data_IF_379097329227
#
_entry.id   IF_379097329227
#
_cell.length_a   1.000
_cell.length_b   1.000
_cell.length_c   1.000
_cell.angle_alpha   90.00
_cell.angle_beta   90.00
_cell.angle_gamma   90.00
#
_symmetry.space_group_name_H-M   'P 1'
#
loop_
_entity.id
_entity.type
_entity.pdbx_description
1 polymer ?
#
# COMPACT_ATOMS: atom_id res chain seq x y z
N UNK A 1 10.56 23.28 -64.77
CA UNK A 1 9.96 21.73 -64.46
C UNK A 1 10.23 21.76 -63.28
N UNK A 2 10.94 22.12 -62.40
CA UNK A 2 11.36 21.84 -61.10
C UNK A 2 11.09 22.25 -59.84
N UNK A 3 10.72 23.74 -60.08
CA UNK A 3 9.79 24.56 -58.84
C UNK A 3 8.79 24.54 -58.79
N UNK A 4 8.17 24.23 -58.95
CA UNK A 4 6.08 23.59 -58.92
C UNK A 4 5.94 22.34 -58.37
N UNK A 5 6.63 21.42 -58.43
CA UNK A 5 6.67 20.23 -57.29
C UNK A 5 6.88 20.40 -55.86
N UNK A 6 7.69 20.96 -55.95
CA UNK A 6 8.23 21.34 -53.96
C UNK A 6 7.33 22.37 -53.36
N UNK A 7 6.20 22.93 -53.75
CA UNK A 7 5.64 23.59 -53.23
C UNK A 7 4.39 22.68 -52.96
N UNK A 8 4.16 22.21 -53.34
CA UNK A 8 2.45 21.50 -53.76
C UNK A 8 3.22 20.08 -52.66
N UNK A 9 4.30 19.90 -52.09
CA UNK A 9 4.54 18.46 -51.14
C UNK A 9 4.75 19.23 -49.71
N UNK A 10 5.06 19.92 -49.76
CA UNK A 10 5.61 21.08 -48.58
C UNK A 10 3.55 20.97 -47.36
N UNK A 11 3.17 21.83 -47.85
CA UNK A 11 1.72 22.00 -47.89
C UNK A 11 0.51 21.06 -48.02
N UNK A 12 0.86 19.73 -48.16
CA UNK A 12 0.05 18.61 -48.13
C UNK A 12 0.30 17.53 -47.27
N UNK A 13 2.41 17.87 -46.69
CA UNK A 13 2.36 17.36 -45.17
C UNK A 13 2.09 18.23 -43.75
N UNK A 14 2.10 19.50 -44.17
CA UNK A 14 1.74 20.19 -43.27
C UNK A 14 -0.28 19.97 -42.93
N UNK A 15 -0.71 20.17 -44.20
CA UNK A 15 -2.34 19.32 -43.79
C UNK A 15 -2.04 18.62 -43.22
N UNK A 16 -1.49 16.93 -43.54
CA UNK A 16 -1.87 16.08 -42.97
C UNK A 16 -1.20 15.74 -40.96
N UNK A 17 -0.08 17.12 -41.16
CA UNK A 17 0.60 17.23 -39.46
C UNK A 17 -0.91 17.40 -38.79
N UNK A 18 -1.85 18.62 -39.23
CA UNK A 18 -2.28 19.10 -38.68
C UNK A 18 -3.92 18.29 -38.46
N UNK A 19 -3.95 17.25 -39.24
CA UNK A 19 -5.45 16.69 -38.69
C UNK A 19 -4.96 15.52 -38.48
N UNK A 20 -3.94 14.73 -37.65
CA UNK A 20 -3.42 13.89 -37.04
C UNK A 20 -2.83 14.26 -35.41
N UNK A 21 -3.39 15.38 -35.07
CA UNK A 21 -3.02 15.72 -33.82
C UNK A 21 -3.91 16.54 -32.93
N UNK A 22 -5.11 16.01 -33.64
CA UNK A 22 -6.40 17.29 -32.47
C UNK A 22 -7.26 15.68 -31.73
N UNK A 23 -7.53 14.47 -32.57
CA UNK A 23 -8.46 13.68 -31.68
C UNK A 23 -8.44 12.95 -29.76
N UNK A 24 -6.96 13.31 -30.05
CA UNK A 24 -6.22 12.28 -28.92
C UNK A 24 -6.84 13.34 -27.78
N UNK A 25 -6.50 14.26 -27.56
CA UNK A 25 -5.90 15.50 -26.68
C UNK A 25 -7.32 15.87 -25.85
N UNK A 26 -8.20 15.92 -27.49
CA UNK A 26 -9.79 16.02 -27.35
C UNK A 26 -10.66 15.44 -25.86
N UNK A 27 -9.83 13.93 -26.50
CA UNK A 27 -10.63 12.82 -25.26
C UNK A 27 -10.02 12.60 -24.09
N UNK A 28 -8.67 13.05 -23.95
CA UNK A 28 -8.11 13.62 -22.49
C UNK A 28 -8.59 14.59 -21.62
N UNK A 29 -8.94 15.97 -22.75
CA UNK A 29 -9.30 16.86 -21.63
C UNK A 29 -10.54 16.64 -21.23
N UNK A 30 -11.99 15.52 -21.87
CA UNK A 30 -13.19 15.37 -21.64
C UNK A 30 -12.88 14.61 -20.54
N UNK A 31 -11.54 13.63 -19.99
CA UNK A 31 -11.63 12.71 -18.96
C UNK A 31 -11.08 13.38 -18.17
N UNK A 32 -10.25 14.34 -18.47
CA UNK A 32 -9.97 15.48 -17.45
C UNK A 32 -10.70 16.52 -16.71
N UNK A 33 -11.73 16.85 -17.38
CA UNK A 33 -13.15 17.21 -16.88
C UNK A 33 -14.21 16.37 -16.41
N UNK A 34 -14.33 15.51 -16.32
CA UNK A 34 -15.44 14.82 -15.97
C UNK A 34 -14.76 14.31 -14.34
N UNK A 35 -13.43 13.86 -14.40
CA UNK A 35 -12.97 13.99 -13.11
C UNK A 35 -13.11 15.21 -12.40
N UNK A 36 -12.50 16.33 -12.68
CA UNK A 36 -12.85 17.73 -12.18
C UNK A 36 -14.27 17.97 -11.38
N UNK A 37 -15.37 17.13 -12.34
CA UNK A 37 -16.49 17.84 -11.43
C UNK A 37 -17.17 16.82 -10.98
N UNK A 38 -16.40 15.09 -11.08
CA UNK A 38 -16.90 14.36 -9.55
C UNK A 38 -16.36 14.71 -8.36
N UNK A 39 -14.99 15.52 -8.73
CA UNK A 39 -14.34 15.85 -7.08
C UNK A 39 -15.25 17.03 -6.82
N UNK A 40 -15.82 18.13 -7.57
CA UNK A 40 -16.38 19.56 -7.19
C UNK A 40 -17.80 18.35 -6.11
N UNK A 41 -18.73 17.81 -7.04
CA UNK A 41 -19.52 16.93 -6.10
C UNK A 41 -19.47 16.47 -5.22
N UNK A 42 -18.17 15.75 -4.69
CA UNK A 42 -18.01 15.17 -3.67
C UNK A 42 -17.29 15.97 -2.87
N UNK A 43 -16.87 17.12 -2.75
CA UNK A 43 -16.27 18.55 -2.53
C UNK A 43 -17.68 18.89 -1.48
N UNK A 44 -18.59 19.72 -2.68
CA UNK A 44 -20.28 19.96 -1.89
C UNK A 44 -20.94 18.75 -1.10
N UNK A 45 -20.73 17.68 -1.05
CA UNK A 45 -21.28 16.52 -0.12
C UNK A 45 -20.80 16.10 1.03
N UNK A 46 -19.52 16.85 0.76
CA UNK A 46 -18.88 17.16 2.03
C UNK A 46 -18.85 18.73 2.96
N UNK A 47 -18.87 19.39 2.27
CA UNK A 47 -19.32 20.51 2.91
C UNK A 47 -20.82 20.46 3.32
N UNK A 48 -21.72 20.24 2.49
CA UNK A 48 -23.17 19.86 3.40
C UNK A 48 -23.36 18.66 4.26
N UNK A 49 -22.27 17.73 4.11
CA UNK A 49 -22.20 16.89 5.65
C UNK A 49 -21.66 17.88 7.01
N UNK A 50 -20.27 18.52 6.35
CA UNK A 50 -20.35 19.36 7.29
C UNK A 50 -20.85 20.34 7.68
N UNK A 51 -21.76 21.55 7.07
CA UNK A 51 -22.70 21.78 7.28
C UNK A 51 -24.56 21.38 8.06
N UNK A 52 -24.44 20.27 8.28
CA UNK A 52 -25.17 19.36 8.99
C UNK A 52 -25.11 19.10 10.40
N UNK A 53 -23.62 19.17 11.01
CA UNK A 53 -22.92 18.97 11.81
C UNK A 53 -23.04 19.94 12.66
N UNK A 54 -22.79 21.36 11.91
CA UNK A 54 -22.75 22.65 12.73
C UNK A 54 -24.22 23.26 13.35
N UNK A 55 -25.18 22.40 12.71
CA UNK A 55 -26.41 23.04 13.08
C UNK A 55 -27.18 22.16 14.24
N UNK A 56 -26.33 21.56 15.01
CA UNK A 56 -26.95 20.43 15.82
C UNK A 56 -26.54 20.92 17.49
N UNK A 57 -25.86 22.27 17.30
CA UNK A 57 -25.18 22.96 18.86
C UNK A 57 -25.21 24.27 18.94
N UNK A 58 -26.82 24.68 18.84
CA UNK A 58 -27.42 25.88 19.89
C UNK A 58 -28.19 25.78 20.57
N UNK A 59 -28.12 25.38 22.07
CA UNK A 59 -28.14 26.71 23.33
C UNK A 59 -27.90 25.75 24.37
N UNK A 60 -27.66 26.94 25.87
CA UNK A 60 -26.85 26.63 26.86
C UNK A 60 -25.67 25.64 27.39
N UNK A 61 -25.00 26.33 29.01
CA UNK A 61 -24.50 26.53 29.62
C UNK A 61 -23.40 24.89 29.56
N UNK A 62 -22.21 26.07 30.25
CA UNK A 62 -20.32 25.55 30.66
C UNK A 62 -20.71 24.37 31.47
N UNK A 63 -20.43 23.13 31.40
CA UNK A 63 -20.10 22.12 31.88
C UNK A 63 -18.47 20.95 31.23
N UNK A 64 -17.63 21.50 32.20
CA UNK A 64 -16.53 20.41 31.43
C UNK A 64 -16.27 19.04 31.71
N UNK A 65 -16.94 18.56 30.45
CA UNK A 65 -16.65 17.30 30.08
C UNK A 65 -16.47 17.05 28.51
N UNK A 66 -15.79 17.93 27.74
CA UNK A 66 -16.24 17.39 25.87
C UNK A 66 -16.36 16.35 25.66
N UNK A 67 -17.11 15.27 25.11
CA UNK A 67 -17.12 14.04 24.45
C UNK A 67 -16.01 14.27 23.18
N UNK A 68 -15.46 13.38 23.32
CA UNK A 68 -14.19 12.84 22.63
C UNK A 68 -14.61 12.01 21.88
N UNK A 69 -15.31 12.88 20.40
CA UNK A 69 -15.66 12.22 19.41
C UNK A 69 -14.60 11.18 18.53
N UNK A 70 -14.40 10.35 19.45
CA UNK A 70 -13.41 9.13 18.45
C UNK A 70 -13.83 9.35 17.00
N UNK A 71 -12.93 10.01 16.11
CA UNK A 71 -12.72 9.63 14.84
C UNK A 71 -12.25 7.67 14.85
N UNK A 72 -13.47 6.71 14.43
CA UNK A 72 -13.34 5.59 14.19
C UNK A 72 -12.77 5.60 12.80
N UNK A 73 -11.74 5.93 12.35
CA UNK A 73 -10.96 5.66 10.85
C UNK A 73 -10.96 4.16 10.85
N UNK A 74 -11.53 4.06 9.81
CA UNK A 74 -12.18 2.69 9.41
C UNK A 74 -10.49 2.17 9.61
N UNK A 75 -10.66 0.08 10.04
CA UNK A 75 -9.49 -0.38 10.37
C UNK A 75 -9.10 -0.68 8.64
N UNK A 76 -7.57 -0.17 8.16
CA UNK A 76 -6.75 -0.76 7.41
C UNK A 76 -6.73 -2.00 7.31
N UNK A 77 -7.45 -2.85 7.04
CA UNK A 77 -7.35 -4.40 7.42
C UNK A 77 -6.68 -4.65 5.69
N UNK A 78 -5.19 -4.70 5.81
CA UNK A 78 -4.75 -5.13 4.47
C UNK A 78 -5.38 -6.35 4.06
N UNK A 79 -6.26 -6.27 3.23
CA UNK A 79 -7.02 -7.16 2.31
C UNK A 79 -6.41 -7.31 0.59
N UNK A 80 -6.49 -8.54 0.54
CA UNK A 80 -6.03 -8.84 -0.60
C UNK A 80 -7.13 -9.73 -1.68
N UNK A 81 -7.16 -9.92 -2.88
CA UNK A 81 -7.72 -10.89 -3.87
C UNK A 81 -6.74 -11.56 -4.63
N UNK A 82 -6.22 -12.81 -4.51
CA UNK A 82 -5.17 -13.81 -5.71
C UNK A 82 -6.35 -14.39 -6.07
N UNK A 83 -6.39 -14.52 -7.90
CA UNK A 83 -7.58 -15.28 -8.28
C UNK A 83 -6.64 -16.19 -10.03
N UNK A 84 -6.49 -16.79 -10.06
CA UNK A 84 -6.02 -17.36 -10.76
C UNK A 84 -6.64 -18.44 -11.69
N UNK A 85 -6.41 -18.92 -12.92
CA UNK A 85 -6.86 -19.72 -13.77
C UNK A 85 -6.56 -21.01 -14.44
N UNK A 86 -6.53 -22.07 -13.53
CA UNK A 86 -5.61 -23.24 -14.11
C UNK A 86 -6.40 -23.82 -14.96
N UNK A 87 -5.67 -24.01 -16.35
CA UNK A 87 -5.71 -24.71 -17.46
C UNK A 87 -5.87 -26.12 -17.65
N UNK A 88 -6.72 -27.37 -18.32
CA UNK A 88 -6.76 -28.03 -18.65
C UNK A 88 -7.05 -29.15 -17.08
N UNK A 89 -7.45 -29.12 -16.29
CA UNK A 89 -7.21 -29.06 -14.96
C UNK A 89 -7.95 -31.08 -14.45
N UNK A 90 -8.53 -31.06 -16.04
CA UNK A 90 -8.74 -32.54 -16.08
C UNK A 90 -8.05 -33.43 -16.34
N UNK A 91 -6.78 -33.31 -16.46
CA UNK A 91 -5.68 -34.03 -17.02
C UNK A 91 -4.44 -34.08 -15.63
N UNK A 92 -4.77 -33.43 -14.62
CA UNK A 92 -4.06 -33.07 -13.90
C UNK A 92 -3.69 -34.51 -12.92
N UNK A 93 -2.52 -34.52 -12.28
CA UNK A 93 -1.90 -36.03 -12.34
C UNK A 93 -2.00 -35.84 -10.47
N UNK A 94 -2.98 -36.98 -10.17
CA UNK A 94 -3.36 -37.25 -8.81
C UNK A 94 -1.73 -37.53 -7.90
N UNK A 95 -1.88 -36.75 -6.83
CA UNK A 95 -0.61 -35.78 -5.91
C UNK A 95 0.56 -35.06 -6.45
N UNK A 96 0.14 -34.02 -7.58
CA UNK A 96 0.65 -33.35 -7.55
C UNK A 96 -0.09 -32.00 -7.66
N UNK A 97 1.20 -31.20 -7.31
CA UNK A 97 0.80 -29.42 -7.00
C UNK A 97 0.74 -28.60 -8.59
N UNK A 98 0.04 -28.14 -8.60
CA UNK A 98 0.07 -26.89 -9.75
C UNK A 98 0.03 -25.86 -9.24
N UNK A 99 0.68 -24.80 -9.79
CA UNK A 99 0.83 -23.42 -8.89
C UNK A 99 0.46 -22.34 -9.78
N UNK A 100 -0.02 -21.54 -9.17
CA UNK A 100 0.14 -20.34 -10.11
C UNK A 100 1.32 -19.21 -9.57
N UNK A 101 1.51 -18.53 -10.81
CA UNK A 101 2.49 -16.92 -10.59
C UNK A 101 2.86 -16.73 -9.33
N UNK A 102 3.73 -16.25 -8.55
CA UNK A 102 3.80 -15.35 -7.63
C UNK A 102 3.46 -14.32 -7.83
N UNK A 103 2.58 -13.46 -6.80
CA UNK A 103 2.07 -11.96 -6.69
C UNK A 103 2.93 -11.55 -5.05
N UNK A 104 2.82 -10.40 -5.40
CA UNK A 104 3.56 -9.38 -3.94
C UNK A 104 2.55 -8.45 -3.50
N UNK A 105 2.27 -8.85 -2.37
CA UNK A 105 1.42 -8.00 -1.71
C UNK A 105 1.95 -8.06 -0.07
N UNK A 106 2.23 -6.40 0.24
CA UNK A 106 2.28 -6.28 1.32
C UNK A 106 3.68 -7.24 2.11
N UNK A 107 4.99 -6.48 1.42
CA UNK A 107 6.05 -7.49 1.98
C UNK A 107 6.39 -8.77 1.45
N UNK A 108 5.09 -9.68 1.48
CA UNK A 108 5.64 -10.97 1.15
C UNK A 108 4.88 -11.00 -0.06
N UNK A 109 5.29 -12.50 -0.85
CA UNK A 109 5.54 -13.39 -1.80
C UNK A 109 4.26 -14.10 -1.67
N UNK A 110 2.93 -14.25 -2.51
CA UNK A 110 1.84 -15.45 -2.45
C UNK A 110 1.57 -15.91 -3.60
N UNK A 111 1.74 -16.86 -3.87
CA UNK A 111 0.86 -17.95 -4.90
C UNK A 111 -0.29 -19.37 -4.00
N UNK A 112 -0.93 -19.80 -4.98
CA UNK A 112 -1.57 -21.18 -4.84
C UNK A 112 -1.35 -21.78 -5.67
N UNK A 113 -2.20 -23.36 -5.19
CA UNK A 113 -1.92 -24.22 -5.84
C UNK A 113 -3.09 -25.08 -6.03
N UNK A 114 -3.50 -25.91 -6.75
CA UNK A 114 -4.64 -27.04 -6.38
C UNK A 114 -3.93 -28.22 -6.97
N UNK A 115 -4.40 -29.31 -6.52
CA UNK A 115 -3.72 -30.40 -6.17
C UNK A 115 -5.10 -31.78 -6.59
N UNK A 116 -4.63 -32.72 -7.42
CA UNK A 116 -5.48 -33.77 -7.17
C UNK A 116 -5.43 -34.79 -6.04
N UNK A 117 -6.09 -34.97 -5.20
CA UNK A 117 -6.23 -35.87 -4.27
C UNK A 117 -6.86 -37.00 -3.81
N UNK A 118 -6.87 -38.58 -3.93
CA UNK A 118 -7.69 -39.47 -3.45
C UNK A 118 -8.95 -38.94 -4.17
N UNK A 119 -9.49 -38.41 -5.42
CA UNK A 119 -10.64 -37.73 -5.51
C UNK A 119 -11.12 -36.75 -5.55
N UNK A 120 -10.55 -35.90 -4.76
CA UNK A 120 -10.52 -34.85 -4.37
C UNK A 120 -9.95 -33.39 -5.23
N UNK A 121 -10.49 -32.33 -4.94
CA UNK A 121 -9.78 -31.07 -5.42
C UNK A 121 -9.25 -30.64 -4.41
N UNK A 122 -8.21 -30.52 -3.89
CA UNK A 122 -6.99 -29.81 -2.67
C UNK A 122 -6.83 -28.51 -3.17
N UNK A 123 -6.55 -27.46 -2.42
CA UNK A 123 -6.09 -25.78 -2.71
C UNK A 123 -5.85 -25.59 -1.69
N UNK A 124 -4.09 -24.94 -1.84
CA UNK A 124 -3.12 -24.57 -0.97
C UNK A 124 -2.62 -23.18 -1.52
N UNK A 125 -2.35 -22.10 -0.11
CA UNK A 125 -1.87 -21.14 -0.27
C UNK A 125 -0.50 -21.07 0.32
N UNK A 126 0.80 -20.57 -0.51
CA UNK A 126 2.04 -20.49 -0.10
C UNK A 126 2.26 -19.14 0.01
N UNK A 127 3.19 -18.70 1.01
CA UNK A 127 3.87 -17.27 1.52
C UNK A 127 5.19 -17.39 1.52
N UNK A 128 6.35 -16.59 0.92
CA UNK A 128 7.19 -16.67 1.21
C UNK A 128 7.45 -14.69 2.04
N UNK A 129 8.27 -13.98 2.59
CA UNK A 129 8.81 -13.29 2.96
C UNK A 129 9.49 -12.74 1.52
N UNK A 130 9.60 -11.49 1.07
CA UNK A 130 10.23 -10.88 -0.10
C UNK A 130 11.58 -10.63 0.66
N UNK A 131 11.98 -10.07 1.86
CA UNK A 131 13.22 -10.05 2.40
C UNK A 131 13.42 -11.43 3.40
N UNK A 132 14.59 -12.34 3.07
CA UNK A 132 14.67 -13.44 3.99
C UNK A 132 14.54 -13.62 5.13
N UNK A 133 13.71 -13.86 5.82
CA UNK A 133 14.15 -14.23 7.54
C UNK A 133 13.49 -15.52 8.39
N UNK A 134 14.47 -15.83 9.06
CA UNK A 134 14.27 -17.59 9.15
C UNK A 134 13.72 -17.08 11.04
N UNK A 135 12.84 -15.71 11.49
CA UNK A 135 12.17 -15.88 12.19
C UNK A 135 11.13 -14.97 11.83
N UNK A 136 10.06 -15.59 11.34
CA UNK A 136 8.44 -14.92 10.63
C UNK A 136 7.57 -15.29 10.96
N UNK A 137 6.48 -14.38 11.40
CA UNK A 137 4.90 -15.18 11.32
C UNK A 137 3.85 -14.27 10.57
N UNK A 138 2.78 -14.56 10.10
CA UNK A 138 2.10 -13.66 8.95
C UNK A 138 0.44 -14.96 9.83
N UNK A 139 0.08 -13.73 10.26
CA UNK A 139 -1.62 -14.71 10.90
C UNK A 139 -2.83 -14.21 10.09
N UNK A 140 -3.39 -14.98 9.50
CA UNK A 140 -4.45 -14.28 8.32
C UNK A 140 -5.92 -15.12 8.15
N UNK A 141 -6.63 -13.98 7.83
CA UNK A 141 -7.54 -14.97 7.44
C UNK A 141 -7.93 -15.23 6.22
N UNK A 142 -8.27 -16.30 5.63
CA UNK A 142 -8.12 -16.60 4.19
C UNK A 142 -9.90 -17.41 4.15
N UNK A 143 -10.22 -17.19 2.43
CA UNK A 143 -11.70 -17.02 1.75
C UNK A 143 -11.30 -17.47 0.83
N UNK A 144 -11.20 -18.86 0.31
CA UNK A 144 -11.21 -19.77 -1.07
C UNK A 144 -12.47 -19.89 -1.47
N UNK A 145 -12.42 -19.70 -3.05
CA UNK A 145 -13.59 -19.88 -3.40
C UNK A 145 -13.33 -20.52 -5.28
N UNK A 146 -14.42 -21.31 -5.11
CA UNK A 146 -14.22 -21.86 -6.73
C UNK A 146 -15.90 -21.42 -7.21
N UNK A 147 -15.32 -20.87 -8.76
CA UNK A 147 -16.43 -19.85 -9.26
C UNK A 147 -17.21 -20.88 -10.15
N UNK A 148 -18.47 -21.56 -10.05
CA UNK A 148 -18.99 -22.26 -11.30
C UNK A 148 -19.54 -20.76 -12.48
N UNK A 149 -19.95 -21.68 -13.61
CA UNK A 149 -20.19 -21.19 -14.59
C UNK A 149 -21.37 -19.84 -14.64
N UNK A 150 -22.40 -20.60 -13.52
CA UNK A 150 -23.79 -19.63 -13.23
C UNK A 150 -23.62 -19.01 -12.50
N UNK A 151 -22.22 -18.86 -12.08
CA UNK A 151 -21.88 -17.73 -10.92
C UNK A 151 -22.03 -18.36 -9.29
N UNK A 152 -22.32 -19.60 -8.95
CA UNK A 152 -22.33 -20.00 -7.95
C UNK A 152 -21.00 -19.86 -7.10
N UNK A 153 -21.14 -20.35 -6.15
CA UNK A 153 -19.55 -19.90 -5.33
C UNK A 153 -19.60 -21.31 -4.13
N UNK A 154 -18.63 -22.40 -4.63
CA UNK A 154 -18.52 -23.32 -3.25
C UNK A 154 -17.29 -22.20 -2.78
N UNK A 155 -17.44 -22.18 -1.51
CA UNK A 155 -16.37 -21.16 -0.40
C UNK A 155 -15.80 -22.35 1.08
N UNK A 156 -14.84 -21.70 1.45
CA UNK A 156 -14.30 -22.39 2.85
C UNK A 156 -13.58 -21.07 3.33
N UNK A 157 -13.87 -21.13 4.65
CA UNK A 157 -13.04 -20.02 5.20
C UNK A 157 -11.63 -20.96 6.12
N UNK A 158 -10.56 -20.10 6.49
CA UNK A 158 -9.34 -20.69 7.12
C UNK A 158 -8.70 -19.45 7.69
N UNK A 159 -8.21 -19.84 9.01
CA UNK A 159 -7.07 -18.94 9.81
C UNK A 159 -6.41 -19.87 9.96
N UNK A 160 -5.11 -18.63 9.57
CA UNK A 160 -3.76 -19.62 9.56
C UNK A 160 -2.53 -18.73 10.06
N UNK A 161 -1.46 -19.06 10.64
CA UNK A 161 -0.19 -18.18 11.22
C UNK A 161 0.94 -19.09 9.98
N UNK A 162 1.14 -18.77 9.01
CA UNK A 162 2.60 -19.08 8.09
C UNK A 162 3.55 -18.66 9.36
N UNK A 163 4.81 -19.73 9.24
CA UNK A 163 5.88 -19.27 9.45
C UNK A 163 7.06 -19.89 9.14
N UNK A 164 6.74 -20.75 7.86
CA UNK A 164 7.54 -21.65 7.35
C UNK A 164 6.65 -21.03 5.53
N UNK A 165 7.90 -21.38 4.57
CA UNK A 165 7.27 -21.62 2.86
C UNK A 165 6.21 -22.70 2.92
N UNK A 166 6.01 -22.78 3.74
CA UNK A 166 4.61 -24.46 3.31
C UNK A 166 3.35 -23.51 2.82
N UNK A 167 2.70 -24.39 2.09
CA UNK A 167 1.46 -24.46 1.23
C UNK A 167 0.54 -24.89 2.98
N UNK A 168 -0.34 -23.76 2.78
CA UNK A 168 -1.57 -24.28 4.01
C UNK A 168 -3.27 -24.14 3.15
N UNK A 169 -4.09 -24.86 3.36
CA UNK A 169 -5.13 -24.92 2.93
C UNK A 169 -6.02 -26.37 3.08
N UNK A 170 -7.15 -26.51 2.06
CA UNK A 170 -7.66 -27.68 2.11
C UNK A 170 -7.18 -29.22 1.20
N UNK A 171 -7.11 -29.89 1.86
CA UNK A 171 -6.82 -31.43 0.88
C UNK A 171 -8.15 -31.27 0.24
N UNK A 172 -9.28 -31.73 0.59
CA UNK A 172 -10.37 -32.01 0.22
C UNK A 172 -11.21 -30.92 0.45
N UNK A 173 -10.99 -29.85 -0.75
CA UNK A 173 -11.95 -28.79 -1.22
C UNK A 173 -13.57 -28.77 -1.64
N UNK A 174 -13.01 -29.88 -2.44
CA UNK A 174 -14.13 -30.27 -3.30
C UNK A 174 -14.42 -31.54 -4.39
N UNK A 175 -15.21 -32.10 -4.34
CA UNK A 175 -14.90 -33.69 -4.76
C UNK A 175 -14.52 -33.46 -6.45
N UNK A 176 -13.80 -33.82 -6.90
CA UNK A 176 -13.25 -34.32 -8.08
C UNK A 176 -14.50 -34.58 -9.29
N UNK A 177 -15.17 -35.11 -9.53
CA UNK A 177 -16.38 -35.26 -10.19
C UNK A 177 -17.05 -34.19 -9.95
N UNK A 178 -17.61 -33.96 -8.73
CA UNK A 178 -18.34 -32.15 -8.94
C UNK A 178 -17.81 -30.90 -9.63
N UNK A 179 -16.33 -30.81 -9.50
CA UNK A 179 -15.69 -29.81 -10.13
C UNK A 179 -15.40 -30.34 -11.25
N UNK A 180 -14.90 -31.28 -12.23
CA UNK A 180 -15.27 -31.64 -13.44
C UNK A 180 -16.75 -31.16 -14.02
N UNK A 181 -17.85 -31.82 -13.69
CA UNK A 181 -19.27 -31.79 -14.18
C UNK A 181 -19.51 -29.99 -14.02
N UNK A 182 -19.46 -29.60 -13.04
CA UNK A 182 -19.99 -28.07 -12.55
C UNK A 182 -18.87 -27.09 -13.00
N UNK A 183 -17.78 -26.86 -12.67
CA UNK A 183 -16.78 -26.12 -11.95
C UNK A 183 -15.81 -25.32 -13.05
N UNK A 184 -15.70 -26.66 -14.32
CA UNK A 184 -14.73 -25.86 -15.40
C UNK A 184 -15.72 -25.00 -16.36
N UNK A 185 -15.18 -24.34 -17.05
CA UNK A 185 -15.03 -23.65 -18.31
C UNK A 185 -14.40 -24.01 -19.36
N UNK A 186 -14.41 -24.69 -20.61
CA UNK A 186 -13.49 -25.20 -21.14
C UNK A 186 -12.45 -25.79 -20.67
N UNK A 187 -12.49 -26.68 -19.97
CA UNK A 187 -11.40 -27.57 -19.02
C UNK A 187 -10.93 -26.57 -18.48
N UNK A 188 -11.05 -25.50 -17.58
CA UNK A 188 -10.14 -24.46 -17.13
C UNK A 188 -11.19 -24.08 -15.82
N UNK A 189 -10.51 -24.38 -14.26
CA UNK A 189 -10.66 -24.09 -13.24
C UNK A 189 -10.90 -22.53 -12.79
N UNK A 190 -11.25 -21.84 -12.14
CA UNK A 190 -11.05 -20.23 -12.04
C UNK A 190 -11.26 -20.48 -10.19
N UNK A 191 -9.84 -20.23 -9.66
CA UNK A 191 -9.72 -20.73 -7.87
C UNK A 191 -9.64 -19.06 -7.80
N UNK A 192 -10.33 -18.71 -7.02
CA UNK A 192 -10.25 -17.06 -6.21
C UNK A 192 -10.09 -17.09 -4.00
N UNK A 193 -9.19 -16.66 -3.68
CA UNK A 193 -8.53 -16.54 -2.83
C UNK A 193 -8.58 -14.87 -2.27
N UNK A 194 -9.49 -14.73 -1.17
CA UNK A 194 -9.37 -13.77 -0.80
C UNK A 194 -8.66 -13.94 0.94
N UNK A 195 -7.44 -12.83 0.96
CA UNK A 195 -6.75 -12.50 2.55
C UNK A 195 -6.74 -11.18 2.96
N UNK A 196 -7.06 -11.95 4.12
CA UNK A 196 -6.95 -10.74 5.27
C UNK A 196 -5.87 -10.83 6.04
N UNK A 197 -4.70 -10.15 6.34
CA UNK A 197 -3.72 -10.05 7.15
C UNK A 197 -4.31 -9.47 8.44
N UNK A 198 -4.34 -10.23 9.74
CA UNK A 198 -4.40 -9.73 11.13
C UNK A 198 -3.45 -9.55 11.61
N UNK A 199 -1.74 -10.03 11.50
CA UNK A 199 -0.67 -9.55 12.22
C UNK A 199 0.47 -10.35 11.57
N UNK A 200 1.58 -9.61 11.58
CA UNK A 200 3.33 -9.96 10.49
C UNK A 200 4.17 -9.55 11.87
N UNK A 201 4.45 -10.60 12.39
CA UNK A 201 6.26 -10.66 13.24
C UNK A 201 7.38 -10.92 12.60
N UNK A 202 8.44 -10.28 12.99
CA UNK A 202 9.67 -10.98 12.13
C UNK A 202 9.76 -10.31 11.30
N UNK A 203 8.95 -9.80 10.10
CA UNK A 203 9.01 -9.66 8.99
C UNK A 203 9.56 -7.59 8.40
N UNK A 204 9.27 -6.79 10.05
CA UNK A 204 10.43 -5.85 9.68
C UNK A 204 11.59 -6.00 10.33
N UNK A 205 12.19 -4.69 9.83
CA UNK A 205 13.82 -5.00 10.37
C UNK A 205 13.49 -4.20 12.24
N UNK A 206 14.63 -5.04 12.85
CA UNK A 206 15.49 -5.16 14.10
C UNK A 206 14.91 -3.78 14.43
N UNK A 207 14.50 -3.26 15.26
CA UNK A 207 14.33 -1.63 16.03
C UNK A 207 15.59 -1.68 17.26
N UNK A 208 16.73 -0.79 16.17
CA UNK A 208 18.26 -0.74 17.20
C UNK A 208 18.36 0.25 17.71
N UNK A 209 17.41 1.44 18.08
CA UNK A 209 17.18 2.42 19.07
C UNK A 209 16.19 2.19 19.81
N UNK A 210 16.16 2.56 21.14
CA UNK A 210 14.95 2.64 22.16
C UNK A 210 14.03 3.73 21.90
N UNK A 211 13.41 4.28 22.46
CA UNK A 211 12.39 5.39 22.63
C UNK A 211 11.46 4.79 23.61
N UNK A 212 11.57 3.90 24.41
CA UNK A 212 10.87 3.87 25.73
C UNK A 212 11.19 4.83 26.36
N UNK A 213 10.54 4.35 28.05
CA UNK A 213 10.55 4.98 29.37
C UNK A 213 11.97 4.70 29.98
N UNK A 214 12.88 4.01 29.45
CA UNK A 214 14.49 4.21 29.58
C UNK A 214 14.91 4.80 29.16
N UNK A 215 14.36 5.86 28.07
CA UNK A 215 14.43 7.40 27.87
C UNK A 215 14.48 8.62 28.26
N UNK A 216 13.72 8.13 29.68
CA UNK A 216 12.83 9.23 29.99
C UNK A 216 14.05 10.39 30.65
N UNK A 217 15.56 10.22 30.98
CA UNK A 217 16.50 10.92 31.39
C UNK A 217 16.95 11.78 30.28
N UNK A 218 16.89 11.89 29.20
CA UNK A 218 17.37 12.79 28.13
C UNK A 218 16.02 12.96 27.23
N UNK A 219 14.91 13.11 27.52
CA UNK A 219 13.59 13.40 26.79
C UNK A 219 12.63 14.50 27.65
N UNK A 220 12.32 15.56 26.73
CA UNK A 220 11.81 16.40 27.31
C UNK A 220 10.13 16.49 26.89
N UNK A 221 9.82 15.35 26.39
CA UNK A 221 8.47 15.28 25.51
C UNK A 221 8.18 13.88 25.15
N UNK A 222 6.97 13.64 25.67
CA UNK A 222 6.59 12.44 25.28
C UNK A 222 5.59 12.59 24.23
N UNK A 223 6.04 11.57 22.73
CA UNK A 223 4.63 11.50 21.30
C UNK A 223 4.22 10.29 22.21
N UNK A 224 2.79 10.56 22.19
CA UNK A 224 1.73 9.10 21.93
C UNK A 224 1.17 8.81 20.64
N UNK A 225 1.69 7.70 19.89
CA UNK A 225 0.88 7.25 18.61
C UNK A 225 0.35 6.03 19.42
N UNK A 226 -1.13 6.11 18.89
CA UNK A 226 -2.54 5.12 19.31
C UNK A 226 -1.74 4.64 20.72
N UNK A 227 -1.70 3.33 21.37
CA UNK A 227 -0.98 2.92 23.14
C UNK A 227 0.06 2.75 22.78
N UNK A 228 1.24 3.86 22.02
CA UNK A 228 2.84 3.04 22.36
C UNK A 228 3.21 4.54 22.79
N UNK A 229 4.29 4.87 23.92
CA UNK A 229 4.49 5.67 24.41
C UNK A 229 6.03 6.44 23.67
N UNK A 230 6.76 7.48 23.15
CA UNK A 230 8.02 7.67 22.82
C UNK A 230 8.84 9.03 23.28
N UNK A 231 9.73 8.30 24.05
CA UNK A 231 10.13 9.37 24.70
C UNK A 231 11.28 10.36 23.84
N UNK A 232 11.19 11.17 23.70
CA UNK A 232 11.51 12.23 22.64
C UNK A 232 12.51 13.07 22.82
N UNK A 233 13.67 13.71 22.10
CA UNK A 233 13.82 15.46 22.28
C UNK A 233 12.88 16.30 21.59
N UNK A 234 12.10 17.40 22.35
CA UNK A 234 11.69 18.20 21.31
C UNK A 234 12.15 19.04 20.77
N UNK A 235 13.88 19.52 21.41
CA UNK A 235 14.18 20.75 20.43
C UNK A 235 14.89 20.03 19.01
N UNK A 236 15.05 18.47 19.15
CA UNK A 236 15.56 17.22 18.48
C UNK A 236 14.82 17.36 17.16
N UNK A 237 13.63 17.03 17.59
CA UNK A 237 12.61 16.77 16.72
C UNK A 237 12.19 18.13 15.90
N UNK A 238 12.15 19.26 16.44
CA UNK A 238 12.12 20.49 15.83
C UNK A 238 13.45 20.92 15.02
N UNK A 239 14.12 20.60 14.84
CA UNK A 239 15.36 20.59 14.10
C UNK A 239 15.71 19.92 13.21
N UNK A 240 14.78 18.78 12.89
CA UNK A 240 14.77 17.65 11.97
C UNK A 240 13.51 17.94 11.03
N UNK A 241 12.37 18.56 11.40
CA UNK A 241 10.86 18.53 11.55
C UNK A 241 10.40 20.25 11.18
N UNK A 242 10.03 20.69 9.97
CA UNK A 242 9.32 22.10 9.96
C UNK A 242 8.27 22.06 10.66
N UNK A 243 6.89 20.58 10.68
CA UNK A 243 5.80 20.45 11.07
C UNK A 243 5.99 19.56 12.75
N UNK A 244 6.90 19.39 13.09
CA UNK A 244 7.21 19.31 14.98
C UNK A 244 7.70 20.43 15.14
N UNK A 245 8.28 21.36 14.84
CA UNK A 245 9.31 22.66 14.83
C UNK A 245 7.84 24.02 15.75
N UNK A 246 6.36 23.61 14.37
CA UNK A 246 5.52 24.27 14.54
C UNK A 246 4.48 23.89 15.86
N UNK A 247 4.29 22.49 15.74
CA UNK A 247 3.44 21.48 16.63
C UNK A 247 4.05 22.16 18.01
N UNK A 248 5.56 21.46 18.21
CA UNK A 248 6.49 21.79 19.98
C UNK A 248 6.56 22.63 19.99
N UNK A 249 7.36 23.72 19.40
CA UNK A 249 7.58 25.15 19.64
C UNK A 249 6.96 26.04 19.28
N UNK A 250 5.77 26.25 18.32
CA UNK A 250 5.20 27.39 18.31
C UNK A 250 3.63 27.72 19.05
N UNK A 251 2.95 28.52 18.81
CA UNK A 251 1.80 28.77 19.48
C UNK A 251 0.69 27.44 19.79
N UNK A 252 1.47 26.74 19.81
CA UNK A 252 0.04 25.52 19.75
C UNK A 252 -0.44 25.28 20.85
N UNK A 253 -1.28 24.30 21.26
CA UNK A 253 -1.50 23.90 23.43
C UNK A 253 -0.83 22.87 23.62
N UNK A 254 0.01 21.95 22.03
CA UNK A 254 0.88 20.98 22.07
C UNK A 254 2.27 21.45 22.55
N UNK A 255 2.53 22.65 22.26
CA UNK A 255 3.90 23.05 22.71
C UNK A 255 4.34 23.52 24.81
N UNK A 256 3.17 23.57 25.50
CA UNK A 256 3.11 23.68 26.62
C UNK A 256 2.89 21.99 27.46
N UNK A 257 2.68 21.35 26.60
CA UNK A 257 1.92 19.79 27.08
C UNK A 257 3.73 18.69 27.15
N UNK A 258 3.46 18.18 28.05
CA UNK A 258 4.33 16.87 27.99
C UNK A 258 4.39 15.34 27.52
N UNK A 259 2.63 15.56 27.15
CA UNK A 259 2.73 13.91 26.66
C UNK A 259 1.73 14.67 24.82
N UNK A 260 2.04 14.22 23.88
CA UNK A 260 1.41 15.01 22.66
C UNK A 260 1.35 13.66 22.01
N UNK A 261 -0.12 13.61 21.57
CA UNK A 261 -1.20 12.52 20.40
C UNK A 261 -0.76 12.78 19.58
N UNK A 262 -0.73 12.06 18.63
CA UNK A 262 -0.53 11.83 17.09
C UNK A 262 -1.54 11.07 16.30
N UNK A 263 -2.31 11.39 15.77
CA UNK A 263 -3.49 10.50 15.09
C UNK A 263 -3.13 9.59 13.73
N UNK A 264 -3.29 8.72 13.74
CA UNK A 264 -3.61 8.50 11.95
C UNK A 264 -2.28 7.71 11.50
N UNK A 265 -1.30 7.80 12.48
CA UNK A 265 -0.31 7.11 12.37
C UNK A 265 -0.23 5.40 12.79
N UNK A 266 0.57 4.87 12.31
CA UNK A 266 1.27 3.32 12.63
C UNK A 266 2.34 3.91 13.22
N UNK A 267 2.43 3.00 14.89
CA UNK A 267 3.83 3.25 15.58
C UNK A 267 4.93 2.57 15.31
N UNK A 268 4.57 1.28 14.54
CA UNK A 268 6.07 1.32 13.67
C UNK A 268 6.62 1.71 13.03
N UNK A 269 6.09 2.30 12.35
CA UNK A 269 6.31 3.60 10.64
C UNK A 269 7.16 4.72 11.53
N UNK A 270 6.54 5.66 12.71
CA UNK A 270 6.49 6.23 13.59
C UNK A 270 8.23 6.00 14.24
N UNK A 271 8.28 4.76 15.14
CA UNK A 271 9.43 4.15 15.56
C UNK A 271 10.49 4.70 14.16
N UNK A 272 10.65 3.63 12.97
CA UNK A 272 11.39 3.46 11.97
C UNK A 272 11.84 5.41 11.84
N UNK A 273 10.45 6.09 11.49
CA UNK A 273 10.73 7.59 11.15
C UNK A 273 11.74 8.24 12.13
N UNK A 274 11.79 8.26 13.64
CA UNK A 274 12.08 8.35 14.83
C UNK A 274 13.82 7.83 14.31
N UNK A 275 13.90 6.87 14.21
CA UNK A 275 15.62 5.90 14.12
C UNK A 275 16.65 6.88 12.85
N UNK A 276 15.45 6.95 11.96
CA UNK A 276 15.78 7.80 10.74
C UNK A 276 16.35 9.02 11.21
N UNK A 277 15.62 9.83 11.83
CA UNK A 277 15.84 11.32 12.02
C UNK A 277 17.10 11.42 13.42
N UNK A 278 17.45 10.00 14.28
CA UNK A 278 18.55 10.01 14.77
C UNK A 278 19.55 10.12 14.31
N UNK A 279 19.78 9.37 13.09
CA UNK A 279 20.68 8.66 12.34
C UNK A 279 20.83 7.64 12.11
N UNK A 280 19.95 6.66 12.27
CA UNK A 280 20.54 5.02 12.51
C UNK A 280 20.02 4.25 11.10
N UNK A 281 20.71 3.56 10.14
CA UNK A 281 20.13 2.92 9.05
C UNK A 281 19.23 2.15 9.42
N UNK A 282 18.08 2.31 9.66
CA UNK A 282 16.46 2.01 9.77
C UNK A 282 15.75 1.53 8.71
N UNK A 283 15.77 2.14 7.80
CA UNK A 283 15.40 1.93 6.01
C UNK A 283 15.40 0.70 5.35
N UNK A 284 14.56 -0.31 5.28
CA UNK A 284 14.90 -1.21 4.19
C UNK A 284 13.26 -1.35 3.37
N UNK A 285 13.30 -2.15 2.49
CA UNK A 285 12.44 -2.34 1.09
C UNK A 285 11.06 -2.74 2.00
N UNK A 286 11.23 -3.07 3.46
CA UNK A 286 9.75 -3.19 4.08
C UNK A 286 9.43 -1.85 4.46
N UNK A 287 9.91 -1.15 4.87
CA UNK A 287 9.15 0.04 5.82
C UNK A 287 9.58 1.29 5.49
N UNK A 288 10.29 1.51 4.08
CA UNK A 288 10.58 2.53 3.50
C UNK A 288 9.41 3.43 3.10
N UNK A 289 8.11 2.81 2.30
CA UNK A 289 7.34 3.54 2.16
C UNK A 289 6.81 4.25 3.39
N UNK A 290 6.04 3.88 4.62
CA UNK A 290 6.30 4.45 5.71
C UNK A 290 6.96 5.62 6.50
N UNK A 291 8.29 5.32 5.94
CA UNK A 291 9.13 6.46 6.88
C UNK A 291 9.02 7.41 5.30
N UNK A 292 8.68 7.20 4.38
CA UNK A 292 8.71 8.15 3.01
C UNK A 292 7.17 9.23 3.55
N UNK A 293 6.19 8.13 3.85
CA UNK A 293 4.86 9.30 4.51
C UNK A 293 5.55 9.75 5.38
N UNK A 294 5.95 9.30 6.13
CA UNK A 294 5.68 10.21 7.27
C UNK A 294 7.38 11.52 7.26
N UNK A 295 8.02 11.08 6.57
CA UNK A 295 8.84 12.15 6.51
C UNK A 295 8.31 13.47 5.27
N UNK A 296 7.18 13.02 4.21
CA UNK A 296 6.66 14.01 3.56
C UNK A 296 5.63 15.03 4.42
N UNK A 297 4.68 14.43 5.44
CA UNK A 297 3.83 14.23 5.94
C UNK A 297 4.21 15.44 7.27
N UNK A 298 5.57 15.48 7.52
CA UNK A 298 5.76 16.04 9.20
C UNK A 298 6.93 17.21 8.36
N UNK A 299 7.53 17.12 6.93
CA UNK A 299 8.63 17.91 6.57
C UNK A 299 9.80 17.98 7.14
N UNK A 300 10.15 16.46 6.75
CA UNK A 300 11.59 16.40 7.53
C UNK A 300 12.95 15.87 6.43
N UNK A 301 13.30 16.57 5.72
CA UNK A 301 14.12 16.26 4.66
C UNK A 301 15.07 15.73 4.77
N UNK A 302 15.60 15.32 6.22
CA UNK A 302 16.81 14.25 6.36
C UNK A 302 16.37 12.98 5.89
N UNK A 303 14.76 12.49 6.40
CA UNK A 303 14.30 11.42 6.52
C UNK A 303 14.30 11.14 5.19
N UNK A 304 13.33 11.90 3.77
CA UNK A 304 13.48 12.14 2.63
C UNK A 304 14.72 11.74 2.00
N UNK A 305 15.81 12.33 2.00
CA UNK A 305 16.96 12.27 1.34
C UNK A 305 17.67 10.84 1.90
N UNK A 306 17.20 10.24 3.01
CA UNK A 306 17.59 8.83 3.71
C UNK A 306 16.85 7.81 2.60
N UNK A 307 15.38 7.97 2.28
CA UNK A 307 14.64 6.98 1.66
C UNK A 307 15.08 6.74 0.34
N UNK A 308 15.36 8.30 -0.16
CA UNK A 308 15.91 8.29 -1.40
C UNK A 308 17.44 7.43 -1.93
N UNK A 309 18.51 7.71 -0.87
CA UNK A 309 19.21 7.06 -0.83
C UNK A 309 19.08 5.99 -0.97
N UNK A 310 18.46 5.22 0.47
CA UNK A 310 17.99 3.56 0.01
C UNK A 310 17.79 3.31 -1.03
N UNK A 311 17.02 4.25 -1.74
CA UNK A 311 15.74 3.04 -2.44
C UNK A 311 16.75 3.41 -4.19
N UNK A 312 17.75 4.13 -3.73
CA UNK A 312 18.53 4.24 -5.10
C UNK A 312 19.26 3.10 -5.09
N UNK A 313 20.04 3.28 -3.96
CA UNK A 313 21.54 1.92 -4.02
C UNK A 313 21.62 0.77 -3.10
N UNK A 314 20.36 0.63 -2.19
CA UNK A 314 20.27 -0.61 -1.48
C UNK A 314 18.68 -1.36 -1.76
N UNK A 315 17.87 -0.81 -2.23
CA UNK A 315 16.62 -1.64 -2.30
C UNK A 315 16.58 -2.62 -3.61
N UNK A 316 15.90 -3.66 -3.67
CA UNK A 316 15.78 -4.46 -4.53
C UNK A 316 14.51 -4.45 -5.01
N UNK A 317 13.79 -3.48 -5.04
CA UNK A 317 12.02 -3.24 -5.26
C UNK A 317 12.83 -2.70 -7.13
N UNK A 318 11.61 -3.50 -8.13
CA UNK A 318 11.41 -2.98 -9.21
C UNK A 318 11.64 -1.54 -9.43
N UNK A 319 12.05 -0.60 -10.83
CA UNK A 319 11.93 0.38 -11.13
C UNK A 319 10.90 0.49 -11.15
N UNK A 320 9.94 0.22 -11.95
CA UNK A 320 8.11 0.53 -11.49
C UNK A 320 7.89 0.81 -10.33
N UNK A 321 8.43 0.46 -9.31
CA UNK A 321 7.87 0.55 -7.70
C UNK A 321 8.44 1.47 -7.51
N UNK A 322 9.69 1.51 -7.54
CA UNK A 322 10.59 2.95 -6.55
C UNK A 322 10.22 3.96 -7.36
N UNK A 323 9.87 4.04 -8.45
CA UNK A 323 8.75 5.69 -9.35
C UNK A 323 7.83 5.78 -8.80
N UNK A 324 7.10 4.98 -8.27
CA UNK A 324 5.43 5.21 -7.77
C UNK A 324 5.73 5.64 -6.34
N UNK A 325 6.52 4.85 -5.72
CA UNK A 325 6.88 5.39 -4.33
C UNK A 325 7.83 6.93 -4.60
N UNK A 326 8.31 7.37 -5.16
CA UNK A 326 8.96 8.77 -6.03
C UNK A 326 7.77 9.57 -6.33
N UNK A 327 6.81 8.83 -6.49
CA UNK A 327 6.14 10.29 -7.22
C UNK A 327 4.46 10.39 -6.09
N UNK A 328 4.50 9.51 -4.75
CA UNK A 328 3.73 9.63 -3.99
C UNK A 328 3.99 10.15 -3.09
N UNK A 329 5.40 10.31 -2.57
CA UNK A 329 6.01 11.02 -1.32
C UNK A 329 7.00 12.18 -1.78
N UNK A 330 6.77 12.71 -3.08
CA UNK A 330 7.71 14.04 -3.32
C UNK A 330 9.04 13.83 -3.17
N UNK A 331 9.94 12.45 -3.73
CA UNK A 331 11.09 11.89 -3.40
C UNK A 331 11.53 12.60 -4.95
N UNK A 332 12.33 13.99 -5.13
CA UNK A 332 12.38 14.89 -5.64
C UNK A 332 14.00 14.22 -6.76
N UNK A 333 15.34 13.40 -5.72
CA UNK A 333 16.08 13.12 -6.52
C UNK A 333 15.77 11.81 -7.38
N UNK A 334 14.73 11.03 -6.62
CA UNK A 334 14.20 9.76 -7.08
C UNK A 334 13.86 9.69 -8.89
N UNK A 335 12.71 10.94 -8.58
CA UNK A 335 11.67 11.11 -10.05
C UNK A 335 12.91 11.91 -11.13
N UNK A 336 13.66 12.70 -10.73
CA UNK A 336 14.78 12.76 -11.89
C UNK A 336 15.66 11.53 -12.10
N UNK A 337 16.06 10.51 -11.86
CA UNK A 337 16.25 9.73 -12.64
C UNK A 337 15.65 9.29 -13.94
N UNK A 338 14.03 9.21 -13.43
CA UNK A 338 13.04 9.18 -14.71
C UNK A 338 13.12 9.34 -15.57
N UNK A 339 13.88 10.94 -15.93
CA UNK A 339 14.18 11.66 -17.13
C UNK A 339 15.50 11.10 -17.85
N UNK A 340 16.65 10.60 -17.07
CA UNK A 340 17.74 10.06 -17.27
C UNK A 340 17.59 8.92 -18.09
N UNK A 341 17.01 8.01 -17.53
CA UNK A 341 16.62 6.85 -18.32
C UNK A 341 15.90 6.98 -19.97
N UNK A 342 14.84 7.60 -19.75
CA UNK A 342 14.35 8.04 -20.72
C UNK A 342 15.07 8.94 -22.48
N UNK A 343 16.60 9.60 -21.72
CA UNK A 343 17.34 10.32 -22.79
C UNK A 343 18.47 9.22 -23.29
N UNK A 344 18.61 7.83 -22.63
CA UNK A 344 19.31 6.90 -22.76
C UNK A 344 19.05 5.56 -23.88
N UNK A 345 17.54 5.81 -23.91
CA UNK A 345 17.22 5.61 -24.90
C UNK A 345 16.87 5.91 -26.33
N UNK A 346 17.40 6.58 -26.67
CA UNK A 346 17.08 6.84 -27.92
C UNK A 346 19.22 7.46 -28.85
#
# INVERSE_FOLDING_TARGET
>A
MLRETASNESDKNEKELETELIPEDAQVLQKVDGKIDELSDRLKSIEESISKLSKSNDDSEIDESAPTTNLTIPESKKKSKLQHVFRNVSNFENGVHYFSEWQDYFNVKWRMSVLHHNGHLGIFVFCQPIVPTDQWSIRMKLEFKVIDPTGNVVSRTWERCYGSNDGWGFSKFLEWEDMEEWHLVNGNLIVEVHGEIVETTGMRKEKVRKFDESQKDVSDVIIVVRDTKFYVSKMFLASQSSVFKALLLGNFSESNQSEVTLNGIDPDDFHYFLEVLYGESAIDDTNVEGVALLADMYGAPTAIRKCEEFLLKESKMTLEKKLKIATRYNLERLRALESLVDHSMY
#
